data_IF_935898772535
#
_entry.id   IF_935898772535
#
_cell.length_a   1.000
_cell.length_b   1.000
_cell.length_c   1.000
_cell.angle_alpha   90.00
_cell.angle_beta   90.00
_cell.angle_gamma   90.00
#
_symmetry.space_group_name_H-M   'P 1'
#
loop_
_entity.id
_entity.type
_entity.pdbx_description
1 polymer ?
#
# COMPACT_ATOMS: atom_id res chain seq x y z
N UNK A 1 14.72 13.99 -60.94
CA UNK A 1 15.57 13.36 -60.10
C UNK A 1 15.69 14.14 -58.54
N UNK A 2 14.43 13.81 -58.18
CA UNK A 2 14.43 13.50 -56.70
C UNK A 2 13.81 12.45 -56.35
N UNK A 3 14.10 11.57 -55.94
CA UNK A 3 13.61 10.55 -55.43
C UNK A 3 12.81 10.93 -53.55
N UNK A 4 11.78 10.35 -53.83
CA UNK A 4 10.12 10.71 -52.84
C UNK A 4 10.75 9.33 -51.72
N UNK A 5 10.79 9.96 -50.64
CA UNK A 5 10.68 8.66 -49.64
C UNK A 5 9.07 7.86 -49.46
N UNK A 6 8.59 7.02 -49.48
CA UNK A 6 7.42 6.67 -49.17
C UNK A 6 7.11 6.93 -47.72
N UNK A 7 6.08 7.59 -46.91
CA UNK A 7 5.67 7.72 -45.83
C UNK A 7 5.34 6.30 -44.46
N UNK A 8 5.48 6.59 -43.82
CA UNK A 8 5.07 5.86 -42.96
C UNK A 8 3.79 6.36 -42.24
N UNK A 9 2.48 4.97 -42.27
CA UNK A 9 1.16 5.14 -42.06
C UNK A 9 1.19 5.10 -40.44
N UNK A 10 0.62 5.79 -40.17
CA UNK A 10 0.45 5.97 -38.68
C UNK A 10 -0.88 5.26 -38.85
N UNK A 11 -1.10 3.78 -38.15
CA UNK A 11 -2.02 3.33 -37.45
C UNK A 11 -2.20 3.95 -36.23
N UNK A 12 -4.08 4.62 -36.18
CA UNK A 12 -4.87 5.17 -35.35
C UNK A 12 -4.89 3.43 -34.41
N UNK A 13 -4.13 3.42 -33.30
CA UNK A 13 -5.18 2.99 -32.03
C UNK A 13 -5.68 3.64 -31.75
N UNK A 14 -7.18 3.83 -31.40
CA UNK A 14 -7.94 4.40 -30.56
C UNK A 14 -8.40 3.63 -29.54
N UNK A 15 -7.50 3.09 -28.76
CA UNK A 15 -7.87 2.60 -27.53
C UNK A 15 -8.84 3.99 -26.38
N UNK A 16 -10.55 4.26 -26.64
CA UNK A 16 -10.81 4.93 -25.99
C UNK A 16 -10.66 4.60 -24.11
N UNK A 17 -10.88 5.47 -23.29
CA UNK A 17 -11.18 4.99 -22.02
C UNK A 17 -12.03 4.10 -21.54
N UNK A 18 -12.23 2.68 -21.16
CA UNK A 18 -13.24 2.31 -20.69
C UNK A 18 -13.85 2.18 -19.65
N UNK A 19 -15.28 3.22 -19.92
CA UNK A 19 -16.15 3.71 -18.58
C UNK A 19 -16.13 2.42 -17.75
N UNK A 20 -15.61 2.37 -16.54
CA UNK A 20 -15.70 1.62 -15.60
C UNK A 20 -17.30 1.92 -14.58
N UNK A 21 -18.33 1.33 -15.14
CA UNK A 21 -19.70 1.39 -14.65
C UNK A 21 -19.42 0.72 -13.12
N UNK A 22 -20.51 0.64 -12.20
CA UNK A 22 -20.62 -0.46 -11.03
C UNK A 22 -20.34 -2.09 -10.84
N UNK A 23 -19.48 -2.14 -11.12
CA UNK A 23 -19.38 -4.31 -11.49
C UNK A 23 -18.33 -4.26 -12.51
N UNK A 24 -17.35 -2.95 -13.09
CA UNK A 24 -16.29 -3.62 -13.86
C UNK A 24 -15.18 -5.01 -12.88
N UNK A 25 -14.99 -5.77 -13.59
CA UNK A 25 -13.82 -6.16 -13.17
C UNK A 25 -12.53 -5.47 -12.52
N UNK A 26 -12.10 -5.56 -11.36
CA UNK A 26 -11.02 -4.23 -10.65
C UNK A 26 -9.77 -5.58 -11.50
N UNK A 27 -9.50 -4.25 -12.33
CA UNK A 27 -7.73 -4.63 -12.83
C UNK A 27 -6.90 -5.21 -11.68
N UNK A 28 -6.25 -6.43 -12.10
CA UNK A 28 -5.76 -7.41 -11.27
C UNK A 28 -4.48 -7.26 -11.02
N UNK A 29 -3.84 -7.41 -10.24
CA UNK A 29 -2.38 -7.18 -10.10
C UNK A 29 -1.65 -8.13 -10.73
N UNK A 30 -0.60 -7.28 -10.97
CA UNK A 30 -0.03 -8.15 -12.01
C UNK A 30 1.70 -8.95 -11.31
N UNK A 31 1.74 -10.40 -11.67
CA UNK A 31 2.80 -11.08 -10.29
C UNK A 31 3.91 -11.14 -11.03
N UNK A 32 4.12 -10.80 -12.12
CA UNK A 32 5.32 -10.23 -13.14
C UNK A 32 6.33 -9.15 -12.43
N UNK A 33 5.36 -8.54 -12.16
CA UNK A 33 5.69 -7.01 -11.39
C UNK A 33 6.17 -6.69 -9.84
N UNK A 34 6.05 -7.82 -9.40
CA UNK A 34 6.02 -7.53 -7.86
C UNK A 34 7.86 -8.57 -7.56
N UNK A 35 8.62 -7.79 -6.91
CA UNK A 35 10.16 -7.81 -6.77
C UNK A 35 10.02 -8.13 -5.16
N UNK A 36 10.72 -9.28 -5.44
CA UNK A 36 10.77 -10.00 -3.90
C UNK A 36 12.35 -9.90 -3.24
N UNK A 37 12.43 -10.22 -2.13
CA UNK A 37 14.09 -10.38 -1.75
C UNK A 37 14.22 -11.82 -1.38
N UNK A 38 13.86 -12.33 -1.75
CA UNK A 38 13.91 -13.69 -1.87
C UNK A 38 13.55 -14.80 -2.64
N UNK A 39 14.63 -15.79 -3.47
CA UNK A 39 13.60 -16.61 -4.62
C UNK A 39 12.75 -17.25 -3.98
N UNK A 40 12.34 -18.26 -4.48
CA UNK A 40 10.72 -19.30 -4.32
C UNK A 40 10.76 -20.10 -2.93
N UNK A 41 12.02 -20.55 -3.18
CA UNK A 41 12.62 -21.96 -2.33
C UNK A 41 12.99 -21.37 -0.71
N UNK A 42 13.25 -20.06 -0.85
CA UNK A 42 13.78 -19.73 0.72
C UNK A 42 12.43 -18.29 1.45
N UNK A 43 11.26 -18.87 0.81
CA UNK A 43 10.00 -17.87 1.11
C UNK A 43 9.41 -19.06 2.17
N UNK A 44 9.26 -20.10 2.45
CA UNK A 44 8.39 -20.85 3.22
C UNK A 44 8.99 -20.66 4.68
N UNK A 45 8.10 -20.67 5.13
CA UNK A 45 7.95 -20.41 7.15
C UNK A 45 8.33 -19.03 7.03
N UNK A 46 9.07 -18.24 6.43
CA UNK A 46 9.03 -16.48 7.02
C UNK A 46 8.14 -15.84 7.02
N UNK A 47 8.25 -15.12 7.50
CA UNK A 47 7.12 -13.69 7.28
C UNK A 47 7.43 -13.08 6.84
N UNK A 48 5.94 -12.68 6.26
CA UNK A 48 6.01 -11.77 4.51
C UNK A 48 5.75 -10.41 5.10
N UNK A 49 6.41 -9.73 4.71
CA UNK A 49 6.44 -7.97 4.51
C UNK A 49 5.98 -7.45 3.58
N UNK A 50 4.55 -7.18 3.15
CA UNK A 50 4.32 -6.55 1.93
C UNK A 50 4.29 -4.75 1.63
N UNK A 51 5.01 -4.27 0.49
CA UNK A 51 5.47 -3.14 0.25
C UNK A 51 4.32 -2.39 -0.43
N UNK A 52 3.98 -1.27 -0.16
CA UNK A 52 2.85 -0.93 -1.03
C UNK A 52 3.18 0.42 -1.37
N UNK A 53 3.42 1.17 -2.47
CA UNK A 53 3.57 2.46 -2.94
C UNK A 53 2.98 3.70 -2.95
N UNK A 54 3.12 4.79 -3.38
CA UNK A 54 2.35 6.03 -3.36
C UNK A 54 2.21 6.35 -4.82
N UNK A 55 0.72 7.06 -5.05
CA UNK A 55 0.38 7.37 -6.32
C UNK A 55 1.71 7.95 -7.47
N UNK A 56 1.93 7.39 -8.51
CA UNK A 56 2.61 7.66 -9.50
C UNK A 56 3.71 7.38 -9.33
N UNK A 57 4.05 6.48 -8.82
CA UNK A 57 5.33 5.43 -8.10
C UNK A 57 4.86 4.41 -8.45
N UNK A 58 5.78 3.19 -7.91
CA UNK A 58 6.10 1.39 -8.84
C UNK A 58 6.98 1.16 -7.55
N UNK A 59 6.81 -0.65 -8.05
CA UNK A 59 7.45 -1.39 -6.71
C UNK A 59 8.73 -0.93 -6.56
N UNK A 60 9.49 -0.54 -7.28
CA UNK A 60 10.77 -0.24 -6.91
C UNK A 60 11.48 0.51 -6.09
N UNK A 61 10.13 1.46 -6.02
CA UNK A 61 10.82 2.58 -4.97
C UNK A 61 10.84 2.16 -3.32
N UNK A 62 9.85 1.90 -2.92
CA UNK A 62 9.79 1.20 -1.72
C UNK A 62 10.86 -0.14 -1.40
N UNK A 63 10.66 -1.02 -2.85
CA UNK A 63 11.94 -1.89 -2.61
C UNK A 63 13.59 -1.27 -2.07
N UNK A 64 13.54 -0.24 -2.19
CA UNK A 64 15.27 0.47 -2.36
C UNK A 64 15.54 0.24 -0.29
N UNK A 65 14.21 0.62 0.27
CA UNK A 65 14.04 0.32 1.96
C UNK A 65 15.02 -0.83 2.14
N UNK A 66 14.55 -2.22 1.50
CA UNK A 66 14.81 -3.77 1.68
C UNK A 66 15.88 -4.37 2.20
N UNK A 67 17.32 -3.14 1.96
CA UNK A 67 18.65 -3.69 2.31
C UNK A 67 18.44 -2.57 4.17
N UNK A 68 17.42 -2.33 4.82
CA UNK A 68 17.81 -1.30 5.83
C UNK A 68 16.48 -2.21 6.68
N UNK A 69 15.35 -2.94 6.04
CA UNK A 69 14.77 -3.74 6.93
C UNK A 69 15.15 -4.74 7.52
N UNK A 70 14.15 -5.45 8.68
CA UNK A 70 14.64 -6.54 9.30
C UNK A 70 15.17 -7.70 8.16
N UNK A 71 16.21 -8.36 8.26
CA UNK A 71 16.47 -9.22 6.71
C UNK A 71 15.53 -11.11 7.28
N UNK A 72 15.13 -10.73 8.37
CA UNK A 72 14.17 -11.87 8.65
C UNK A 72 12.69 -12.15 8.02
N UNK A 73 12.51 -11.00 7.21
CA UNK A 73 11.27 -11.15 6.44
C UNK A 73 11.72 -11.17 5.35
N UNK A 74 10.39 -12.27 4.39
CA UNK A 74 10.61 -11.64 2.87
C UNK A 74 9.92 -10.65 2.68
N UNK A 75 10.38 -10.01 1.65
CA UNK A 75 10.00 -8.70 1.11
C UNK A 75 9.59 -9.02 -0.29
N UNK A 76 8.16 -8.87 -0.65
CA UNK A 76 7.66 -8.14 -1.81
C UNK A 76 7.14 -7.11 -1.54
N UNK A 77 7.39 -6.50 -2.43
CA UNK A 77 7.31 -4.80 -3.12
C UNK A 77 6.17 -4.84 -4.31
N UNK A 78 4.67 -4.51 -4.55
CA UNK A 78 4.18 -4.70 -5.24
C UNK A 78 3.49 -3.54 -5.98
N UNK A 79 3.84 -3.49 -7.29
CA UNK A 79 2.69 -2.57 -8.57
C UNK A 79 1.62 -2.53 -8.12
N UNK A 80 1.00 -0.72 -7.98
CA UNK A 80 -0.52 -0.96 -8.08
C UNK A 80 -1.23 -0.66 -9.70
N UNK A 81 -2.19 -1.52 -9.99
CA UNK A 81 -2.63 -1.80 -11.20
C UNK A 81 -3.06 -0.93 -12.29
N UNK A 82 -3.21 0.43 -11.86
CA UNK A 82 -3.45 1.51 -12.68
C UNK A 82 -2.87 2.40 -13.03
N UNK A 83 -2.65 2.92 -14.23
CA UNK A 83 -1.86 4.24 -15.18
C UNK A 83 -2.76 5.15 -14.42
N UNK A 84 -1.94 6.10 -13.70
CA UNK A 84 -2.76 7.83 -13.66
C UNK A 84 -2.69 8.53 -14.89
N UNK A 85 -3.28 9.21 -15.21
CA UNK A 85 -3.85 10.16 -15.95
C UNK A 85 -2.49 10.91 -16.59
N UNK A 86 -2.27 11.23 -17.76
CA UNK A 86 -0.84 12.30 -18.54
C UNK A 86 -1.01 12.94 -17.86
N UNK A 87 -0.09 13.98 -17.28
CA UNK A 87 1.25 13.75 -17.22
C UNK A 87 1.61 12.99 -16.11
N UNK A 88 0.85 12.23 -15.08
CA UNK A 88 1.40 11.43 -14.11
C UNK A 88 2.16 10.36 -14.50
N UNK A 89 3.56 9.89 -14.22
CA UNK A 89 4.12 8.49 -14.10
C UNK A 89 3.80 7.60 -13.42
N UNK A 90 3.89 6.38 -13.79
CA UNK A 90 4.01 5.37 -12.44
C UNK A 90 2.86 4.25 -12.36
N UNK A 91 2.18 4.44 -11.69
CA UNK A 91 1.37 3.73 -10.96
C UNK A 91 0.16 4.02 -10.09
N UNK A 92 -1.11 3.63 -9.83
CA UNK A 92 -1.91 3.86 -8.86
C UNK A 92 -2.34 2.70 -8.54
N UNK A 93 -3.55 3.05 -6.93
CA UNK A 93 -4.13 2.27 -6.44
C UNK A 93 -5.71 2.32 -6.43
N UNK A 94 -6.02 3.47 -6.51
CA UNK A 94 -7.19 4.73 -7.27
C UNK A 94 -7.25 5.80 -7.70
N UNK A 95 -7.74 6.10 -8.70
CA UNK A 95 -8.09 7.50 -8.75
C UNK A 95 -7.91 8.72 -7.76
N UNK A 96 -6.96 9.37 -7.93
CA UNK A 96 -6.73 10.95 -6.85
C UNK A 96 -7.65 11.37 -7.23
N UNK A 97 -9.01 11.40 -8.11
CA UNK A 97 -10.32 12.27 -7.70
C UNK A 97 -11.26 11.92 -6.75
N UNK A 98 -11.08 10.75 -6.27
CA UNK A 98 -11.29 10.04 -4.93
C UNK A 98 -10.92 10.30 -3.49
N UNK A 99 -9.48 10.84 -3.62
CA UNK A 99 -9.05 11.58 -2.31
C UNK A 99 -9.88 12.83 -1.77
N UNK A 100 -10.30 13.66 -2.67
CA UNK A 100 -11.77 14.70 -2.54
C UNK A 100 -13.02 13.90 -2.13
N UNK A 101 -13.37 13.30 -2.61
CA UNK A 101 -14.74 12.27 -2.28
C UNK A 101 -14.43 11.78 -1.07
N UNK A 102 -15.43 11.47 -0.36
CA UNK A 102 -15.93 10.99 0.94
C UNK A 102 -16.08 9.68 0.18
N UNK A 103 -15.95 8.97 -1.02
CA UNK A 103 -16.30 7.67 -1.44
C UNK A 103 -14.65 6.92 -1.09
N UNK A 104 -15.42 5.91 -0.03
CA UNK A 104 -14.05 5.20 0.36
C UNK A 104 -14.27 3.66 -1.02
N UNK A 105 -14.88 3.94 -1.62
CA UNK A 105 -15.05 2.39 -2.45
C UNK A 105 -14.22 2.02 -3.59
N UNK A 106 -13.65 3.43 -4.20
CA UNK A 106 -12.75 2.99 -5.19
C UNK A 106 -11.46 2.39 -4.18
N UNK A 107 -10.82 2.97 -2.77
CA UNK A 107 -10.17 2.15 -1.91
C UNK A 107 -10.35 0.74 -1.91
N UNK A 108 -11.16 0.24 -1.40
CA UNK A 108 -12.20 -0.70 -0.63
C UNK A 108 -11.85 -1.90 -2.09
N UNK A 109 -12.16 -0.99 -3.05
CA UNK A 109 -12.00 -2.25 -4.17
C UNK A 109 -10.54 -2.42 -4.85
N UNK A 110 -9.57 -1.48 -4.58
CA UNK A 110 -8.27 -1.48 -4.74
C UNK A 110 -7.48 -2.77 -3.58
N UNK A 111 -8.06 -2.38 -2.74
CA UNK A 111 -7.91 -3.05 -1.18
C UNK A 111 -7.98 -4.83 -1.52
N UNK A 112 -9.32 -5.11 -1.91
CA UNK A 112 -9.90 -6.03 -2.01
C UNK A 112 -9.11 -7.35 -3.44
N UNK A 113 -8.93 -6.21 -4.44
CA UNK A 113 -7.79 -6.65 -5.22
C UNK A 113 -6.28 -7.19 -4.91
N UNK A 114 -5.90 -6.13 -4.14
CA UNK A 114 -4.69 -6.82 -3.41
C UNK A 114 -4.66 -7.82 -2.43
N UNK A 115 -5.96 -8.07 -1.65
CA UNK A 115 -6.12 -8.83 -0.51
C UNK A 115 -6.35 -10.45 -1.46
N UNK A 116 -7.18 -10.22 -2.61
CA UNK A 116 -7.59 -11.31 -3.53
C UNK A 116 -5.74 -11.57 -4.01
N UNK A 117 -4.99 -10.87 -5.35
CA UNK A 117 -3.40 -11.23 -4.87
C UNK A 117 -2.70 -11.95 -3.72
N UNK A 118 -2.93 -11.27 -2.58
CA UNK A 118 -2.02 -11.60 -1.33
C UNK A 118 -2.70 -13.12 -1.26
N UNK A 119 -3.33 -13.94 -1.35
CA UNK A 119 -3.93 -15.15 -1.03
C UNK A 119 -4.02 -16.26 -2.14
N UNK A 120 -3.78 -15.40 -3.11
CA UNK A 120 -2.57 -16.45 -4.21
C UNK A 120 -0.97 -16.30 -4.23
N UNK A 121 -0.75 -15.55 -3.17
CA UNK A 121 1.17 -15.30 -2.81
C UNK A 121 1.60 -15.91 -2.00
N UNK A 122 0.63 -16.06 -0.79
CA UNK A 122 1.32 -16.86 -0.02
C UNK A 122 0.17 -17.54 0.77
N UNK A 123 0.69 -18.68 1.92
CA UNK A 123 -0.08 -19.59 2.90
C UNK A 123 -0.82 -18.75 3.75
N UNK A 124 -1.82 -19.01 3.98
CA UNK A 124 -3.27 -18.51 5.06
C UNK A 124 -2.16 -18.69 6.59
N UNK A 125 -1.00 -19.09 6.86
CA UNK A 125 -0.79 -19.15 7.68
C UNK A 125 0.63 -18.93 7.73
N UNK A 126 0.92 -18.26 7.05
CA UNK A 126 1.97 -17.13 7.06
C UNK A 126 1.72 -15.84 7.70
N UNK A 127 3.07 -15.25 8.51
CA UNK A 127 2.87 -13.94 9.03
C UNK A 127 2.72 -13.14 8.13
N UNK A 128 1.92 -11.63 7.73
CA UNK A 128 1.88 -10.56 7.11
C UNK A 128 1.77 -9.93 7.83
N UNK A 129 3.01 -8.97 7.58
CA UNK A 129 2.81 -7.15 7.63
C UNK A 129 2.64 -6.37 6.53
N UNK A 130 2.13 -5.60 6.65
CA UNK A 130 2.20 -4.35 5.27
C UNK A 130 2.74 -3.01 5.56
N UNK A 131 3.71 -2.22 4.94
CA UNK A 131 4.04 -1.40 4.91
C UNK A 131 3.89 -0.52 3.95
N UNK A 132 2.95 0.49 3.88
CA UNK A 132 2.45 1.50 2.92
C UNK A 132 2.78 2.77 3.02
N UNK A 133 3.10 3.69 1.67
CA UNK A 133 3.57 4.86 1.74
C UNK A 133 2.53 5.67 0.68
N UNK A 134 1.71 6.84 1.69
CA UNK A 134 1.12 7.53 0.82
C UNK A 134 -0.17 6.58 0.40
N UNK A 135 -0.76 6.81 -0.45
CA UNK A 135 -2.05 5.86 -1.07
C UNK A 135 -1.86 4.89 -0.88
N UNK A 136 -0.36 4.36 -0.87
CA UNK A 136 -0.23 2.35 -0.79
C UNK A 136 -0.67 2.07 0.83
N UNK A 137 -0.24 3.08 1.68
CA UNK A 137 -1.08 3.02 3.09
C UNK A 137 -2.50 3.16 3.15
N UNK A 138 -2.84 3.86 2.58
CA UNK A 138 -4.17 3.98 2.66
C UNK A 138 -4.94 2.81 1.95
N UNK A 139 -4.18 1.91 1.36
CA UNK A 139 -4.12 0.30 0.84
C UNK A 139 -4.36 -0.41 2.13
N UNK A 140 -3.11 -0.13 2.64
CA UNK A 140 -2.94 -1.60 3.60
C UNK A 140 -3.47 -1.08 4.68
N UNK A 141 -4.10 0.20 5.24
CA UNK A 141 -5.05 -0.09 6.22
C UNK A 141 -6.48 -0.64 6.17
N UNK A 142 -6.93 0.01 4.78
CA UNK A 142 -8.19 -0.80 4.22
C UNK A 142 -8.11 -2.26 3.72
N UNK A 143 -7.49 -3.08 3.49
CA UNK A 143 -6.86 -4.21 3.40
C UNK A 143 -7.04 -4.92 5.05
N UNK A 144 -6.30 -4.17 6.23
CA UNK A 144 -6.49 -4.39 7.63
C UNK A 144 -8.07 -4.15 8.03
N UNK A 145 -8.76 -3.67 7.94
CA UNK A 145 -10.20 -3.35 8.27
C UNK A 145 -10.91 -4.19 7.21
N UNK A 146 -10.67 -5.16 6.21
CA UNK A 146 -11.54 -5.78 5.60
C UNK A 146 -11.50 -6.91 6.26
N UNK A 147 -9.74 -7.59 6.48
CA UNK A 147 -9.52 -8.87 6.81
C UNK A 147 -8.86 -8.56 7.99
N UNK A 148 -9.23 -8.17 9.51
CA UNK A 148 -8.88 -7.76 10.25
C UNK A 148 -7.39 -8.72 11.27
N UNK A 149 -7.94 -10.12 10.80
CA UNK A 149 -6.69 -11.22 11.58
C UNK A 149 -6.06 -11.56 10.44
N UNK A 150 -5.99 -11.42 9.26
CA UNK A 150 -5.04 -11.66 8.34
C UNK A 150 -4.13 -10.98 8.33
N UNK A 151 -3.91 -9.63 9.15
CA UNK A 151 -2.63 -9.00 9.15
C UNK A 151 -1.80 -8.97 10.29
N UNK A 152 -0.77 -9.15 10.80
CA UNK A 152 0.19 -8.66 11.77
C UNK A 152 0.20 -7.73 12.53
N UNK A 153 0.22 -7.02 11.57
CA UNK A 153 0.43 -5.45 12.06
C UNK A 153 1.03 -4.63 10.66
N UNK A 154 0.68 -3.22 10.59
CA UNK A 154 0.56 -2.64 9.06
C UNK A 154 1.69 -1.19 9.69
N UNK A 155 2.28 -1.05 8.80
CA UNK A 155 3.21 0.31 8.83
C UNK A 155 2.82 1.52 7.67
N UNK A 156 1.91 2.73 8.33
CA UNK A 156 1.40 3.37 7.93
C UNK A 156 2.36 4.91 7.62
N UNK A 157 3.06 5.01 6.56
CA UNK A 157 3.76 6.56 6.33
C UNK A 157 2.86 7.40 5.04
N UNK A 158 3.03 8.58 6.29
CA UNK A 158 2.11 9.73 5.36
C UNK A 158 0.73 9.21 4.45
N UNK A 159 0.23 8.48 5.33
CA UNK A 159 -1.24 7.92 5.02
C UNK A 159 -2.19 8.10 5.77
N UNK A 160 -3.53 7.68 5.15
CA UNK A 160 -4.57 7.98 5.96
C UNK A 160 -5.70 7.05 5.96
N UNK A 161 -7.12 7.04 6.85
CA UNK A 161 -7.87 5.93 7.27
C UNK A 161 -8.95 6.77 5.96
N UNK A 162 -9.42 5.51 5.21
CA UNK A 162 -10.27 5.77 4.50
C UNK A 162 -11.84 6.17 4.86
N UNK A 163 -12.76 7.15 4.81
CA UNK A 163 -14.14 7.68 5.11
C UNK A 163 -14.72 6.69 4.79
N UNK A 164 -16.29 6.46 5.59
CA UNK A 164 -17.09 5.61 5.84
C UNK A 164 -16.81 3.86 6.63
N UNK A 165 -18.12 3.41 7.29
CA UNK A 165 -17.69 2.57 8.13
C UNK A 165 -17.61 1.13 7.45
N UNK A 166 -16.49 -0.02 7.93
CA UNK A 166 -17.03 -1.47 7.44
C UNK A 166 -17.52 -2.23 8.28
N UNK A 167 -18.06 -3.22 8.19
CA UNK A 167 -18.89 -4.36 9.05
C UNK A 167 -17.62 -4.91 9.83
N UNK A 168 -16.59 -4.95 9.65
CA UNK A 168 -15.09 -5.67 10.64
C UNK A 168 -14.79 -4.66 11.20
N UNK A 169 -15.05 -3.18 11.05
CA UNK A 169 -14.23 -2.46 12.31
C UNK A 169 -14.59 -2.70 13.55
N UNK A 170 -15.87 -3.06 13.97
CA UNK A 170 -16.11 -3.96 14.82
C UNK A 170 -14.92 -4.82 15.68
N UNK A 171 -14.75 -5.47 14.55
CA UNK A 171 -13.78 -7.27 14.85
C UNK A 171 -12.22 -6.21 15.40
N UNK A 172 -12.18 -5.64 14.07
CA UNK A 172 -10.60 -4.72 14.51
C UNK A 172 -10.76 -4.10 15.53
N UNK A 173 -11.89 -3.00 15.86
CA UNK A 173 -11.36 -2.57 17.52
C UNK A 173 -11.39 -3.79 18.63
N UNK A 174 -11.48 -4.98 18.36
CA UNK A 174 -11.50 -6.03 19.97
C UNK A 174 -10.05 -6.55 19.69
N UNK A 175 -9.66 -6.78 18.57
CA UNK A 175 -8.29 -7.09 17.78
C UNK A 175 -7.17 -6.26 18.45
N UNK A 176 -7.36 -4.70 17.92
CA UNK A 176 -6.34 -4.37 18.41
C UNK A 176 -4.90 -4.18 17.56
N UNK A 177 -4.99 -4.60 16.35
CA UNK A 177 -3.31 -4.77 15.71
C UNK A 177 -2.73 -3.98 15.81
N UNK A 178 -1.25 -4.34 16.16
CA UNK A 178 -0.05 -3.20 16.07
C UNK A 178 -0.07 -2.39 15.15
N UNK A 179 -0.18 -0.95 15.17
CA UNK A 179 -0.04 -0.18 13.67
C UNK A 179 0.93 1.08 13.94
N UNK A 180 1.97 1.44 13.36
CA UNK A 180 2.60 2.19 13.12
C UNK A 180 2.31 3.26 12.31
N UNK A 181 2.51 4.75 12.56
CA UNK A 181 1.65 5.85 11.75
C UNK A 181 2.76 7.01 12.10
N UNK A 182 3.50 6.70 11.25
CA UNK A 182 4.28 8.24 10.74
C UNK A 182 4.02 9.18 10.03
N UNK A 183 4.18 10.31 10.12
CA UNK A 183 4.32 11.84 9.23
C UNK A 183 5.00 12.35 9.53
N UNK A 184 5.07 13.78 8.41
CA UNK A 184 5.65 14.72 8.33
C UNK A 184 4.61 15.59 9.34
N UNK A 185 5.00 16.21 9.72
CA UNK A 185 4.42 18.07 10.39
C UNK A 185 4.02 18.81 9.44
N UNK A 186 4.99 18.84 8.26
CA UNK A 186 4.80 19.55 7.08
C UNK A 186 4.13 18.95 5.49
N UNK A 187 3.49 18.25 5.96
CA UNK A 187 2.98 17.53 4.87
C UNK A 187 1.88 18.18 4.48
N UNK A 188 1.59 18.66 3.22
CA UNK A 188 0.80 19.59 2.65
C UNK A 188 0.14 18.40 1.47
N UNK A 189 0.74 17.21 1.22
CA UNK A 189 -0.52 16.49 0.38
C UNK A 189 -1.48 15.76 1.20
N UNK A 190 -1.35 15.24 1.94
CA UNK A 190 -2.28 14.79 2.71
C UNK A 190 -3.44 15.92 3.53
N UNK A 191 -4.59 16.10 2.94
CA UNK A 191 -5.62 16.96 3.65
C UNK A 191 -5.71 16.62 5.17
N UNK A 192 -5.36 17.92 5.46
CA UNK A 192 -5.69 18.27 6.60
C UNK A 192 -7.40 17.34 7.82
N UNK A 193 -7.89 17.46 7.21
CA UNK A 193 -9.35 16.39 7.40
C UNK A 193 -9.00 14.92 7.56
N UNK A 194 -8.41 14.93 6.83
CA UNK A 194 -7.92 13.30 6.50
C UNK A 194 -6.94 12.98 7.66
N UNK A 195 -6.16 13.81 7.76
CA UNK A 195 -5.28 13.72 9.34
C UNK A 195 -6.23 13.71 10.39
N UNK A 196 -7.10 14.66 10.57
CA UNK A 196 -7.78 14.70 11.63
C UNK A 196 -8.49 13.49 11.70
N UNK A 197 -9.06 13.03 10.49
CA UNK A 197 -10.34 11.80 11.04
C UNK A 197 -9.57 10.94 11.45
N UNK A 198 -8.21 10.26 11.09
CA UNK A 198 -7.06 9.26 11.36
C UNK A 198 -6.30 9.22 12.51
N UNK A 199 -6.71 10.50 13.35
CA UNK A 199 -5.96 11.44 14.59
C UNK A 199 -7.03 10.73 15.46
N UNK A 200 -8.60 10.47 14.99
CA UNK A 200 -9.56 10.65 15.85
C UNK A 200 -9.48 8.97 16.12
N UNK A 201 -9.71 8.30 14.49
CA UNK A 201 -10.11 6.77 14.24
C UNK A 201 -8.94 5.79 14.66
N UNK A 202 -7.97 5.58 14.11
CA UNK A 202 -6.86 4.77 14.74
C UNK A 202 -6.91 4.78 16.13
N UNK A 203 -6.76 5.47 16.79
CA UNK A 203 -6.64 5.11 18.67
C UNK A 203 -8.00 3.82 18.80
N UNK A 204 -8.86 4.33 18.57
CA UNK A 204 -9.83 3.31 18.68
C UNK A 204 -9.97 1.94 18.18
N UNK A 205 -9.18 1.49 16.95
CA UNK A 205 -9.00 0.49 16.40
C UNK A 205 -7.93 -0.32 16.36
N UNK A 206 -7.26 0.27 16.92
CA UNK A 206 -5.47 -0.41 17.31
C UNK A 206 -4.90 -0.27 17.82
N UNK A 207 -3.49 -0.89 18.07
CA UNK A 207 -1.95 -0.71 19.28
C UNK A 207 -1.28 0.55 18.43
N UNK A 208 -1.70 1.44 18.76
CA UNK A 208 -1.22 3.01 18.14
C UNK A 208 0.14 3.28 18.31
N UNK A 209 1.45 3.43 17.29
CA UNK A 209 2.53 2.98 17.65
C UNK A 209 2.53 5.03 16.77
N UNK A 210 2.19 5.87 16.85
CA UNK A 210 1.84 6.96 16.14
C UNK A 210 3.42 7.98 16.43
N UNK A 211 3.74 8.92 15.42
CA UNK A 211 4.70 9.52 15.26
C UNK A 211 4.63 10.99 14.43
N UNK A 212 5.33 12.16 14.45
CA UNK A 212 5.17 13.39 13.83
C UNK A 212 6.46 13.34 13.69
N UNK A 213 6.77 13.93 12.23
CA UNK A 213 8.12 14.51 12.23
C UNK A 213 8.25 16.10 11.68
N UNK A 214 8.44 16.97 13.27
CA UNK A 214 8.67 18.56 12.80
C UNK A 214 9.09 19.18 11.17
N UNK A 215 9.96 18.11 10.93
CA UNK A 215 10.29 19.03 9.67
C UNK A 215 9.97 18.32 8.30
N UNK A 216 9.48 17.11 8.34
CA UNK A 216 8.98 16.42 7.15
C UNK A 216 8.27 16.73 6.27
N UNK A 217 8.08 16.59 5.22
CA UNK A 217 7.17 16.83 4.23
C UNK A 217 6.70 15.88 3.44
N UNK A 218 5.79 15.57 2.47
CA UNK A 218 5.61 14.28 2.01
C UNK A 218 6.59 13.59 1.24
N UNK A 219 7.54 12.48 2.61
CA UNK A 219 8.47 11.99 2.45
C UNK A 219 8.64 10.97 3.50
N UNK A 220 9.58 9.84 3.38
CA UNK A 220 10.19 9.16 4.47
C UNK A 220 11.57 9.93 4.59
N UNK A 221 11.48 9.79 6.30
CA UNK A 221 13.57 10.31 6.69
C UNK A 221 14.12 9.02 7.35
N UNK A 222 15.48 9.59 7.22
CA UNK A 222 15.84 8.36 8.24
C UNK A 222 15.75 8.04 9.54
N UNK A 223 15.12 9.16 10.19
CA UNK A 223 14.77 9.22 11.76
C UNK A 223 13.35 8.22 11.63
N UNK A 224 12.25 8.64 10.52
CA UNK A 224 10.95 7.54 10.79
C UNK A 224 11.55 6.40 10.47
N UNK A 225 12.47 6.14 9.18
CA UNK A 225 12.85 4.28 9.05
C UNK A 225 13.62 4.26 10.25
N UNK A 226 14.30 4.50 10.86
CA UNK A 226 14.96 4.31 12.04
C UNK A 226 13.74 3.34 13.36
N UNK A 227 12.76 4.50 13.70
CA UNK A 227 11.79 4.45 14.35
C UNK A 227 10.76 2.92 13.75
N UNK A 228 10.52 2.48 12.23
CA UNK A 228 10.21 1.25 11.56
C UNK A 228 10.87 0.45 12.07
N UNK A 229 12.00 0.22 11.69
CA UNK A 229 12.82 -0.56 12.12
C UNK A 229 13.04 -1.31 13.36
N UNK A 230 12.46 -0.13 14.19
CA UNK A 230 12.41 -0.31 15.77
C UNK A 230 11.00 -0.91 15.86
N UNK A 231 10.28 -0.93 15.49
CA UNK A 231 8.52 -1.34 15.25
C UNK A 231 8.62 -2.42 15.02
N UNK A 232 9.22 -2.92 13.05
CA UNK A 232 9.24 -4.15 13.08
C UNK A 232 9.82 -5.34 13.44
N UNK A 233 11.20 -4.69 14.08
CA UNK A 233 11.62 -5.79 15.60
C UNK A 233 10.85 -6.02 16.69
N UNK A 234 10.39 -5.47 16.95
CA UNK A 234 9.14 -5.75 18.19
C UNK A 234 8.43 -6.65 17.75
N UNK A 235 7.88 -6.18 16.11
CA UNK A 235 6.88 -7.42 15.32
C UNK A 235 7.32 -8.51 15.48
N UNK A 236 8.73 -8.74 15.13
CA UNK A 236 9.19 -10.25 14.61
C UNK A 236 9.17 -11.00 16.01
N UNK A 237 9.58 -10.54 17.25
CA UNK A 237 9.45 -11.06 18.48
C UNK A 237 8.31 -11.65 18.73
N UNK A 238 7.61 -10.51 18.50
CA UNK A 238 5.89 -11.07 18.68
C UNK A 238 5.27 -11.83 18.05
N UNK A 239 5.79 -12.28 16.90
CA UNK A 239 5.25 -13.33 16.08
C UNK A 239 5.40 -14.79 17.11
N UNK A 240 4.71 -16.00 16.67
CA UNK A 240 4.60 -17.02 17.17
C UNK A 240 5.90 -17.76 16.54
N UNK A 241 6.47 -18.46 17.36
CA UNK A 241 8.10 -18.76 16.99
C UNK A 241 7.22 -19.91 16.49
N UNK A 242 8.62 -20.80 15.50
CA UNK A 242 8.61 -21.24 14.49
C UNK A 242 8.92 -22.90 14.83
N UNK A 243 7.74 -23.98 14.40
CA UNK A 243 7.66 -25.02 14.75
C UNK A 243 9.12 -25.75 14.32
#
# INVERSE_FOLDING_TARGET
MRDVVPGCQYVGMTDAPRETGPGADLPQLDDDAVLWSAPPEERAGRPLLVLLHGYGSNENDLFALAPYLPPAFVIAAVRAPLSPPFPTPGWSWFPIEGLHASDATAATAAAEAFASWLRGATDATTPVGLLGFSQGSVIALQALRLDPSRFAFVVNLAGFVADGDLPTDGELAELRPPVFWGRGARDEVIPAARVAHTIDWLPRHVELSGRVYPGLTHSVSEEELADVVAFLGKQLDALPARE
#
